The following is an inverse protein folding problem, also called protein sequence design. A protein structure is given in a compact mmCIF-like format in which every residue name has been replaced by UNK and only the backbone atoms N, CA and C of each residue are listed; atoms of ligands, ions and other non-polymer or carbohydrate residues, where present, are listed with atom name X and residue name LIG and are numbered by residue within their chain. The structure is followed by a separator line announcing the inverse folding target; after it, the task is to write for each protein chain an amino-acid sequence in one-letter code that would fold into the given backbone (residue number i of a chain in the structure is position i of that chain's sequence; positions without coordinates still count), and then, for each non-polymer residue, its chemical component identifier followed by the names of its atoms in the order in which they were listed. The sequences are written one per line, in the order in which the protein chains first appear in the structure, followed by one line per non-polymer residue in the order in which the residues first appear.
data_IF_430530834499
#
_entry.id   IF_430530834499
#
_cell.length_a   1.000
_cell.length_b   1.000
_cell.length_c   1.000
_cell.angle_alpha   90.00
_cell.angle_beta   90.00
_cell.angle_gamma   90.00
#
_symmetry.space_group_name_H-M   'P 1'
#
loop_
_entity.id
_entity.type
_entity.pdbx_description
1 polymer ?
#
# COMPACT_ATOMS: atom_id res chain seq x y z
N UNK A 1 -14.61 -16.51 19.74
CA UNK A 1 -14.12 -16.24 18.19
C UNK A 1 -12.66 -16.12 18.37
N UNK A 2 -11.99 -16.96 17.33
CA UNK A 2 -10.35 -17.28 17.02
C UNK A 2 -10.27 -16.20 16.01
N UNK A 3 -9.71 -14.84 17.21
CA UNK A 3 -9.44 -13.87 16.13
C UNK A 3 -7.88 -14.27 16.20
N UNK A 4 -7.39 -14.63 14.80
CA UNK A 4 -6.11 -14.81 14.49
C UNK A 4 -5.22 -13.66 14.05
N UNK A 5 -5.39 -12.84 14.80
CA UNK A 5 -4.29 -11.55 14.87
C UNK A 5 -2.89 -11.37 13.39
N UNK A 6 -2.83 -12.72 13.31
CA UNK A 6 -1.16 -12.69 12.64
C UNK A 6 -2.21 -12.32 10.93
N UNK A 7 -3.66 -12.89 10.61
CA UNK A 7 -3.96 -13.06 9.18
C UNK A 7 -4.47 -11.48 9.07
N UNK A 8 -4.51 -10.53 10.28
CA UNK A 8 -4.47 -8.88 10.26
C UNK A 8 -3.12 -7.89 10.44
N UNK A 9 -2.17 -8.67 10.07
CA UNK A 9 -0.68 -8.14 9.73
C UNK A 9 -0.10 -8.34 7.92
N UNK A 10 0.51 -6.99 7.92
CA UNK A 10 1.51 -6.68 6.53
C UNK A 10 2.92 -6.91 6.99
N UNK A 11 3.33 -7.96 6.91
CA UNK A 11 4.98 -8.01 7.87
C UNK A 11 5.71 -7.24 6.61
N UNK A 12 6.23 -6.24 6.84
CA UNK A 12 6.91 -5.39 6.31
C UNK A 12 8.68 -4.89 6.26
N UNK A 13 9.12 -5.09 5.52
CA UNK A 13 10.33 -4.59 5.09
C UNK A 13 10.17 -2.96 4.34
N UNK A 14 10.47 -2.08 4.30
CA UNK A 14 10.83 -1.18 3.28
C UNK A 14 12.13 -0.11 3.60
N UNK A 15 12.99 -0.78 4.12
CA UNK A 15 14.26 -0.03 4.38
C UNK A 15 14.76 -0.11 2.99
N UNK A 16 15.73 1.50 2.52
CA UNK A 16 16.95 1.59 1.29
C UNK A 16 18.05 0.53 0.78
N UNK A 17 17.78 -0.60 1.91
CA UNK A 17 19.01 -0.66 1.91
C UNK A 17 18.82 -2.42 2.26
N UNK A 18 17.33 -2.70 2.41
CA UNK A 18 16.94 -4.46 2.33
C UNK A 18 17.37 -4.83 1.02
N UNK A 19 18.00 -6.17 1.41
CA UNK A 19 18.06 -7.11 0.47
C UNK A 19 17.58 -8.55 -0.05
N UNK A 20 17.40 -8.64 -1.16
CA UNK A 20 17.14 -10.30 -1.46
C UNK A 20 17.03 -11.17 -0.13
N UNK A 21 17.92 -11.21 0.96
CA UNK A 21 17.98 -12.21 1.49
C UNK A 21 17.33 -11.65 2.94
N UNK A 22 17.04 -10.24 3.24
CA UNK A 22 16.06 -9.92 3.87
C UNK A 22 14.03 -10.24 3.51
N UNK A 23 14.39 -9.93 2.22
CA UNK A 23 12.69 -10.10 1.85
C UNK A 23 12.84 -11.52 1.77
N UNK A 24 13.63 -12.43 1.33
CA UNK A 24 13.40 -13.86 1.82
C UNK A 24 13.05 -14.36 3.50
N UNK A 25 13.97 -13.94 3.97
CA UNK A 25 13.80 -13.55 5.91
C UNK A 25 12.24 -13.74 5.91
N UNK A 26 11.68 -12.27 5.45
CA UNK A 26 10.43 -11.77 5.69
C UNK A 26 8.82 -12.60 5.19
N UNK A 27 9.77 -13.44 3.94
CA UNK A 27 8.57 -14.32 3.24
C UNK A 27 8.10 -15.66 4.18
N UNK A 28 9.75 -15.80 4.55
CA UNK A 28 9.74 -17.27 5.48
C UNK A 28 8.77 -17.10 6.81
N UNK A 29 8.91 -16.01 7.47
CA UNK A 29 8.20 -15.39 8.81
C UNK A 29 6.73 -15.44 8.24
N UNK A 30 6.42 -14.83 7.45
CA UNK A 30 4.95 -15.04 7.06
C UNK A 30 4.58 -16.04 6.54
N UNK A 31 5.03 -16.69 6.42
CA UNK A 31 4.79 -17.98 6.06
C UNK A 31 4.11 -18.91 7.29
N UNK A 32 4.99 -18.70 8.16
CA UNK A 32 5.48 -20.03 9.11
C UNK A 32 4.29 -19.23 10.40
N UNK A 33 3.98 -18.02 10.47
CA UNK A 33 2.99 -16.81 11.63
C UNK A 33 2.12 -17.00 10.83
N UNK A 34 1.69 -17.44 9.47
CA UNK A 34 0.60 -16.78 8.35
C UNK A 34 0.07 -15.51 8.65
N UNK A 35 0.76 -14.78 8.13
CA UNK A 35 0.95 -13.55 8.03
C UNK A 35 -0.52 -12.87 6.98
N UNK A 36 -0.90 -12.08 6.61
CA UNK A 36 -2.47 -11.49 5.47
C UNK A 36 -1.56 -11.45 4.55
N UNK A 37 -0.18 -10.19 4.95
CA UNK A 37 0.94 -9.89 3.49
C UNK A 37 2.07 -9.86 4.35
N UNK A 38 2.97 -9.66 3.13
CA UNK A 38 4.27 -8.95 3.37
C UNK A 38 4.09 -7.75 2.99
N UNK A 39 4.69 -6.69 2.93
CA UNK A 39 4.37 -5.32 2.58
C UNK A 39 6.38 -4.91 1.95
N UNK A 40 6.63 -4.66 0.90
CA UNK A 40 8.42 -4.62 0.67
C UNK A 40 7.75 -3.41 -0.59
N UNK A 41 8.91 -2.52 -1.03
CA UNK A 41 9.10 -1.81 -2.41
C UNK A 41 9.23 -2.64 -2.93
N UNK A 42 8.79 -1.98 -4.20
CA UNK A 42 8.06 -2.08 -5.77
C UNK A 42 9.11 -3.27 -6.39
N UNK A 43 10.36 -2.75 -6.45
CA UNK A 43 11.35 -3.19 -7.02
C UNK A 43 11.76 -5.06 -6.53
N UNK A 44 10.91 -5.50 -5.37
CA UNK A 44 11.12 -6.96 -5.25
C UNK A 44 9.83 -7.36 -5.64
N UNK A 45 8.82 -7.05 -5.89
CA UNK A 45 7.15 -7.55 -6.34
C UNK A 45 7.40 -9.19 -6.41
N UNK A 46 8.00 -9.48 -7.75
CA UNK A 46 8.49 -10.36 -8.68
C UNK A 46 9.25 -11.79 -7.89
N UNK A 47 10.08 -11.22 -6.76
CA UNK A 47 11.03 -11.93 -5.89
C UNK A 47 10.21 -12.33 -4.80
N UNK A 48 9.43 -11.82 -3.96
CA UNK A 48 8.33 -11.90 -3.10
C UNK A 48 7.61 -13.05 -3.57
N UNK A 49 6.89 -12.64 -4.76
CA UNK A 49 5.62 -13.34 -5.00
C UNK A 49 6.36 -15.09 -5.81
N UNK A 50 7.44 -14.92 -5.97
CA UNK A 50 8.26 -16.48 -6.18
C UNK A 50 8.39 -17.16 -4.97
N UNK A 51 8.98 -16.10 -3.74
CA UNK A 51 9.15 -16.78 -2.57
C UNK A 51 7.85 -17.35 -1.47
N UNK A 52 7.32 -16.41 -2.04
CA UNK A 52 5.62 -16.86 -1.54
C UNK A 52 4.81 -17.62 -2.22
N UNK A 53 5.02 -18.31 -3.43
CA UNK A 53 4.97 -19.45 -4.15
C UNK A 53 3.78 -20.69 -3.46
N UNK A 54 2.46 -21.08 -3.71
CA UNK A 54 1.82 -22.02 -3.29
C UNK A 54 1.59 -21.77 -1.56
N UNK A 55 1.59 -20.97 -0.96
CA UNK A 55 1.46 -20.24 0.22
C UNK A 55 -0.12 -19.31 -0.13
N UNK A 56 -0.86 -18.68 1.20
CA UNK A 56 -1.49 -17.99 0.94
C UNK A 56 -1.89 -16.57 1.41
N UNK A 57 0.19 -16.49 1.58
CA UNK A 57 0.36 -14.30 1.96
C UNK A 57 0.14 -14.19 0.30
N UNK A 58 -0.10 -12.96 0.89
CA UNK A 58 -0.27 -11.85 0.11
C UNK A 58 1.31 -10.78 -0.21
N UNK A 59 0.98 -10.66 -1.59
CA UNK A 59 2.39 -9.43 -1.60
C UNK A 59 1.55 -7.95 -1.82
N UNK A 60 2.19 -7.35 -0.88
CA UNK A 60 1.73 -5.86 -0.59
C UNK A 60 2.94 -4.68 -0.90
N UNK A 61 2.54 -3.82 -1.82
CA UNK A 61 3.88 -3.10 -2.02
C UNK A 61 3.51 -1.43 -1.75
N UNK A 62 4.34 -0.55 -1.65
CA UNK A 62 3.52 1.06 -1.90
C UNK A 62 3.58 1.41 -3.00
N UNK A 63 3.08 2.83 -2.86
CA UNK A 63 2.85 3.38 -3.97
C UNK A 63 3.22 4.98 -3.53
N UNK A 64 3.79 5.84 -4.58
CA UNK A 64 4.01 7.54 -4.07
C UNK A 64 4.79 7.05 -2.78
N UNK A 65 5.53 6.36 -2.29
CA UNK A 65 5.92 6.29 -0.87
C UNK A 65 7.40 6.96 -0.87
N UNK A 66 7.54 7.23 -0.14
CA UNK A 66 7.10 7.54 1.55
C UNK A 66 6.15 9.02 1.33
N UNK A 67 6.58 9.95 0.66
CA UNK A 67 6.02 11.29 0.54
C UNK A 67 4.94 11.47 0.49
N UNK A 68 4.33 10.83 -0.84
CA UNK A 68 2.66 10.80 -1.43
C UNK A 68 3.14 12.21 -2.34
N UNK A 69 4.14 12.67 -3.02
CA UNK A 69 4.07 14.13 -3.26
C UNK A 69 4.48 13.98 -5.18
N UNK A 70 4.37 12.49 -5.46
CA UNK A 70 4.23 12.31 -6.62
C UNK A 70 2.92 12.68 -7.75
N UNK A 71 2.89 12.79 -8.74
CA UNK A 71 1.87 13.02 -9.67
C UNK A 71 0.38 12.30 -10.00
N UNK A 72 -0.52 12.18 -9.39
CA UNK A 72 -1.57 11.32 -9.87
C UNK A 72 -1.03 10.50 -10.54
N UNK A 73 -0.73 10.85 -11.92
CA UNK A 73 -0.77 9.77 -13.06
C UNK A 73 0.23 9.05 -12.80
N UNK A 74 1.53 9.46 -12.12
CA UNK A 74 2.92 8.55 -11.48
C UNK A 74 2.42 7.65 -10.72
N UNK A 75 1.60 7.87 -9.42
CA UNK A 75 0.98 6.87 -8.83
C UNK A 75 -0.10 5.91 -9.49
N UNK A 76 -0.61 6.07 -10.44
CA UNK A 76 -1.63 5.22 -11.36
C UNK A 76 -0.91 4.47 -12.36
N UNK A 77 0.57 4.70 -12.65
CA UNK A 77 1.13 3.95 -13.29
C UNK A 77 1.94 3.11 -12.33
N UNK A 78 2.48 3.44 -11.46
CA UNK A 78 3.53 2.46 -10.39
C UNK A 78 2.30 1.54 -10.21
N UNK A 79 1.00 1.74 -9.90
CA UNK A 79 0.06 0.93 -9.59
C UNK A 79 -0.18 -0.30 -10.46
N UNK A 80 -0.50 0.11 -11.71
CA UNK A 80 -0.55 -0.80 -12.65
C UNK A 80 0.84 -1.55 -12.92
N UNK A 81 2.19 -1.29 -12.77
CA UNK A 81 3.37 -2.03 -12.59
C UNK A 81 3.45 -3.07 -11.66
N UNK A 82 2.80 -2.24 -10.35
CA UNK A 82 2.83 -3.17 -9.35
C UNK A 82 2.19 -4.50 -9.69
N UNK A 83 0.62 -4.08 -9.93
CA UNK A 83 -0.18 -5.57 -10.22
C UNK A 83 0.37 -6.23 -11.00
N UNK A 84 0.65 -5.99 -12.58
CA UNK A 84 1.51 -6.65 -13.30
C UNK A 84 2.79 -7.30 -13.01
N UNK A 85 3.49 -7.02 -11.89
CA UNK A 85 4.42 -7.74 -11.47
C UNK A 85 3.74 -8.99 -10.20
N UNK A 86 2.42 -8.45 -9.44
CA UNK A 86 1.97 -9.88 -8.84
C UNK A 86 1.93 -9.33 -7.69
N UNK A 87 1.68 -7.69 -7.48
CA UNK A 87 1.09 -6.93 -5.72
C UNK A 87 -0.32 -7.52 -5.61
N UNK A 88 -0.46 -7.97 -4.92
CA UNK A 88 -2.36 -8.33 -4.21
C UNK A 88 -3.09 -7.15 -3.45
N UNK A 89 -2.21 -6.27 -3.24
CA UNK A 89 -2.09 -4.61 -2.57
C UNK A 89 -1.10 -3.99 -2.92
N UNK A 90 -1.97 -2.43 -2.78
CA UNK A 90 -1.03 -1.13 -3.21
C UNK A 90 -1.10 -0.52 -1.55
N UNK A 91 -0.53 0.25 -1.03
CA UNK A 91 -0.25 0.82 -0.13
C UNK A 91 -0.32 2.38 -0.14
N UNK A 92 -0.97 3.28 -0.68
CA UNK A 92 -0.56 4.20 -1.46
C UNK A 92 -0.46 5.57 -0.35
N UNK A 93 0.64 6.44 -0.88
CA UNK A 93 0.36 7.71 0.48
C UNK A 93 -0.12 8.88 -0.02
N UNK A 94 -1.31 9.27 0.32
CA UNK A 94 -1.67 10.55 -0.13
C UNK A 94 -1.05 12.00 0.01
N UNK A 95 -1.36 12.96 -1.04
CA UNK A 95 -0.53 14.14 -1.10
C UNK A 95 -0.88 15.16 -0.11
N UNK A 96 0.06 14.99 1.35
CA UNK A 96 -0.40 15.80 2.62
C UNK A 96 -0.43 17.77 2.37
N UNK A 97 0.64 17.34 1.07
CA UNK A 97 0.85 19.09 1.04
C UNK A 97 -0.69 19.00 0.16
N UNK A 98 -0.95 19.30 -0.33
CA UNK A 98 -2.43 19.39 -0.89
C UNK A 98 -4.11 19.30 0.21
N UNK A 99 -3.96 18.27 1.24
CA UNK A 99 -4.24 17.97 2.14
C UNK A 99 -4.47 19.34 2.88
N UNK A 100 -2.78 19.92 3.36
CA UNK A 100 -2.65 21.00 4.01
C UNK A 100 -3.01 22.47 3.40
N UNK A 101 -2.87 22.16 2.44
CA UNK A 101 -3.43 23.47 1.56
C UNK A 101 -5.01 23.71 1.41
N UNK A 102 -5.63 22.60 2.14
CA UNK A 102 -6.99 22.12 1.84
C UNK A 102 -7.67 22.03 0.17
N UNK A 103 -7.04 21.69 -0.59
CA UNK A 103 -7.13 20.93 -2.25
C UNK A 103 -7.66 19.98 -1.86
N UNK A 104 -9.05 19.82 -1.13
CA UNK A 104 -9.79 18.35 -0.96
C UNK A 104 -9.85 17.75 -2.45
N UNK A 105 -10.38 18.80 -3.41
CA UNK A 105 -10.12 17.84 -4.63
C UNK A 105 -9.22 17.25 -5.74
N UNK A 106 -8.30 17.61 -5.30
CA UNK A 106 -6.84 17.05 -5.84
C UNK A 106 -6.55 15.72 -4.72
N UNK A 107 -6.66 15.67 -3.71
CA UNK A 107 -6.41 14.68 -2.68
C UNK A 107 -7.51 13.15 -3.22
N UNK A 108 -8.67 13.90 -3.32
CA UNK A 108 -9.81 12.65 -3.92
C UNK A 108 -9.33 12.20 -4.99
N UNK A 109 -8.99 12.80 -6.02
CA UNK A 109 -8.75 12.85 -7.42
C UNK A 109 -7.48 11.74 -7.65
N UNK A 110 -6.61 11.96 -6.62
CA UNK A 110 -5.55 11.40 -6.79
C UNK A 110 -5.30 10.15 -6.06
N UNK A 111 -5.95 10.07 -4.67
CA UNK A 111 -6.53 8.49 -4.30
C UNK A 111 -7.52 7.80 -5.31
N UNK A 112 -8.29 8.63 -5.70
CA UNK A 112 -9.23 8.30 -7.03
C UNK A 112 -8.41 7.31 -7.90
N UNK A 113 -7.19 8.13 -8.91
CA UNK A 113 -6.33 7.33 -9.72
C UNK A 113 -5.74 6.81 -9.30
N UNK A 114 -5.33 6.04 -8.23
CA UNK A 114 -4.83 4.78 -8.11
C UNK A 114 -5.98 3.83 -7.35
N UNK A 115 -7.15 4.11 -7.11
CA UNK A 115 -8.26 3.22 -7.17
C UNK A 115 -9.09 2.66 -8.60
N UNK A 116 -8.70 3.61 -9.21
CA UNK A 116 -9.14 3.17 -10.84
C UNK A 116 -7.95 2.62 -11.71
N UNK A 117 -6.92 2.86 -11.27
CA UNK A 117 -5.86 2.31 -12.06
C UNK A 117 -5.70 0.51 -11.91
N UNK A 118 -5.99 0.37 -9.80
CA UNK A 118 -5.81 -1.13 -9.73
C UNK A 118 -6.97 -1.61 -9.80
N UNK A 119 -8.66 -1.17 -10.60
CA UNK A 119 -9.16 -2.10 -11.46
C UNK A 119 -9.74 -3.30 -10.38
N UNK A 120 -9.90 -2.93 -8.98
CA UNK A 120 -10.16 -4.32 -8.29
C UNK A 120 -9.46 -5.49 -8.56
N UNK A 121 -8.32 -5.63 -9.30
CA UNK A 121 -7.10 -6.77 -9.79
C UNK A 121 -6.47 -6.72 -8.54
N UNK A 122 -6.15 -5.70 -7.45
CA UNK A 122 -5.30 -5.34 -6.35
C UNK A 122 -6.14 -4.32 -5.33
N UNK A 123 -6.13 -4.58 -3.78
CA UNK A 123 -6.84 -3.90 -2.84
C UNK A 123 -5.84 -2.53 -2.52
N UNK A 124 -7.13 -1.43 -2.55
CA UNK A 124 -5.93 -0.08 -2.26
C UNK A 124 -6.27 -0.05 -1.00
N UNK A 125 -5.06 0.26 -0.19
CA UNK A 125 -5.09 1.22 1.05
C UNK A 125 -4.10 2.37 1.15
N UNK A 126 -5.01 3.42 1.81
CA UNK A 126 -4.70 4.45 2.21
C UNK A 126 -4.09 5.12 3.33
N UNK A 127 -2.81 5.26 3.21
CA UNK A 127 -1.67 5.65 4.15
C UNK A 127 -2.00 7.52 4.08
N UNK A 128 -2.64 7.96 5.47
CA UNK A 128 -3.12 9.26 5.46
C UNK A 128 -1.85 10.03 6.34
N UNK A 129 -0.86 8.86 6.57
CA UNK A 129 0.62 9.63 7.22
C UNK A 129 0.21 10.79 8.79
N UNK A 130 -0.06 9.80 9.53
CA UNK A 130 -1.06 10.66 10.43
C UNK A 130 -0.26 11.49 11.54
N UNK A 131 1.50 11.22 11.85
CA UNK A 131 2.01 12.41 12.40
C UNK A 131 2.44 13.63 12.03
N UNK A 132 1.54 14.03 10.64
CA UNK A 132 1.25 15.32 10.15
C UNK A 132 0.33 15.83 10.12
N UNK A 133 -1.10 15.02 10.38
CA UNK A 133 -2.14 15.28 10.49
C UNK A 133 -2.53 15.93 11.89
N UNK A 134 -3.73 17.19 11.61
CA UNK A 134 -4.69 17.02 13.43
C UNK A 134 -5.90 16.03 13.05
N UNK A 135 -6.15 16.13 14.06
CA UNK A 135 -7.54 15.32 14.22
C UNK A 135 -8.81 15.45 13.77
N UNK A 136 -9.14 16.96 13.05
CA UNK A 136 -9.47 16.92 11.85
C UNK A 136 -9.28 16.50 10.31
N UNK A 137 -8.16 16.98 10.22
CA UNK A 137 -7.30 16.31 8.67
C UNK A 137 -7.16 15.09 8.65
N UNK A 138 -7.11 14.31 9.73
CA UNK A 138 -7.17 12.73 9.37
C UNK A 138 -8.70 12.34 9.32
N UNK A 139 -9.82 12.90 10.16
CA UNK A 139 -11.15 12.62 9.36
C UNK A 139 -11.28 13.14 7.52
N UNK A 140 -11.19 14.30 7.57
CA UNK A 140 -11.33 14.00 6.31
C UNK A 140 -10.23 13.56 5.35
N UNK A 141 -9.36 13.36 5.36
CA UNK A 141 -8.09 12.13 4.77
C UNK A 141 -8.97 10.82 4.40
N UNK A 142 -9.83 10.03 5.80
CA UNK A 142 -9.97 9.21 5.85
C UNK A 142 -11.72 9.43 5.02
N UNK A 143 -12.48 10.32 4.73
CA UNK A 143 -13.55 10.66 4.35
C UNK A 143 -13.32 10.81 2.82
N UNK A 144 -11.62 11.72 2.60
CA UNK A 144 -12.10 11.24 0.84
C UNK A 144 -11.39 10.43 0.72
N UNK A 145 -10.64 8.95 1.43
CA UNK A 145 -10.16 7.59 1.00
C UNK A 145 -11.65 6.94 0.71
N UNK A 146 -12.53 6.45 1.68
CA UNK A 146 -13.85 6.08 1.63
C UNK A 146 -14.56 6.50 -0.14
N UNK A 147 -14.52 7.85 -0.25
CA UNK A 147 -15.56 8.64 -1.07
C UNK A 147 -14.59 8.14 -2.83
N UNK A 148 -13.03 7.93 -2.82
CA UNK A 148 -12.65 7.77 -3.70
C UNK A 148 -13.00 5.97 -4.37
N UNK A 149 -13.03 5.47 -3.22
CA UNK A 149 -13.35 4.02 -2.86
C UNK A 149 -12.38 3.07 -2.90
N UNK A 150 -11.52 3.46 -1.79
CA UNK A 150 -10.14 2.54 -1.15
C UNK A 150 -11.03 1.26 -0.41
N UNK A 151 -10.39 0.54 -0.27
CA UNK A 151 -10.63 -0.93 0.44
C UNK A 151 -10.46 -0.39 1.79
N UNK A 152 -9.00 -0.21 2.27
CA UNK A 152 -8.67 0.46 3.50
C UNK A 152 -8.00 2.05 3.53
#
# INVERSE_FOLDING_TARGET
MNNNIANMIDHTILKAVATKEDVKKLCNEAKEYNFFSVCINPANIEFAKKELEGSSVKVCTVIGFPLGANTSEVKAFETKDAIKKGADEVDMVINIGALKDKDYDYVLNDIKAVVDAANKEALVKVIIETCYLTDDEKKIACELSVKAGADF
#
